data_IF_754322104201
#
_entry.id   IF_754322104201
#
_cell.length_a   1.000
_cell.length_b   1.000
_cell.length_c   1.000
_cell.angle_alpha   90.00
_cell.angle_beta   90.00
_cell.angle_gamma   90.00
#
_symmetry.space_group_name_H-M   'P 1'
#
loop_
_entity.id
_entity.type
_entity.pdbx_description
1 polymer ?
#
# COMPACT_ATOMS: atom_id res chain seq x y z
N UNK A 1 -3.31 7.66 5.05
CA UNK A 1 -4.13 8.85 5.19
C UNK A 1 -3.28 10.24 5.15
N UNK A 2 -2.16 10.29 5.06
CA UNK A 2 -1.33 11.47 4.02
C UNK A 2 -1.39 11.53 3.04
N UNK A 3 -1.94 10.90 1.91
CA UNK A 3 -2.23 10.81 0.64
C UNK A 3 -3.39 12.21 0.24
N UNK A 4 -4.66 11.63 0.91
CA UNK A 4 -5.72 12.09 1.10
C UNK A 4 -5.61 13.90 1.52
N UNK A 5 -4.63 13.83 2.20
CA UNK A 5 -4.58 14.85 2.91
C UNK A 5 -3.99 16.38 2.00
N UNK A 6 -3.70 15.67 0.97
CA UNK A 6 -2.53 16.56 0.01
C UNK A 6 -3.37 16.88 -1.23
N UNK A 7 -4.33 16.21 -1.85
CA UNK A 7 -4.72 16.21 -3.21
C UNK A 7 -6.53 15.96 -3.17
N UNK A 8 -6.71 16.64 -3.89
CA UNK A 8 -8.24 16.79 -4.04
C UNK A 8 -8.54 15.44 -5.07
N UNK A 9 -7.42 14.52 -4.99
CA UNK A 9 -7.77 13.66 -5.95
C UNK A 9 -8.29 12.25 -5.33
N UNK A 10 -9.12 12.15 -5.69
CA UNK A 10 -9.93 10.58 -4.77
C UNK A 10 -8.88 9.46 -5.23
N UNK A 11 -8.23 9.39 -6.26
CA UNK A 11 -7.57 8.09 -6.97
C UNK A 11 -6.06 8.08 -6.22
N UNK A 12 -5.83 7.01 -5.68
CA UNK A 12 -4.63 6.82 -4.78
C UNK A 12 -3.52 4.94 -5.90
N UNK A 13 -2.63 5.27 -6.61
CA UNK A 13 -2.20 4.39 -6.59
C UNK A 13 -1.58 3.31 -5.90
N UNK A 14 -1.76 1.95 -5.83
CA UNK A 14 -1.69 0.74 -4.86
C UNK A 14 -0.25 0.95 -4.43
N UNK A 15 0.47 1.00 -6.04
CA UNK A 15 2.21 1.10 -5.52
C UNK A 15 2.65 2.06 -4.51
N UNK A 16 2.06 3.68 -4.89
CA UNK A 16 2.30 4.73 -3.75
C UNK A 16 1.54 4.44 -2.73
N UNK A 17 0.95 3.40 -1.98
CA UNK A 17 0.45 2.95 -0.80
C UNK A 17 1.28 1.93 -0.75
N UNK A 18 1.68 1.23 -0.75
CA UNK A 18 2.75 0.29 -0.92
C UNK A 18 4.40 0.62 -0.70
N UNK A 19 5.17 1.49 -1.25
CA UNK A 19 5.87 2.16 -0.93
C UNK A 19 6.04 3.12 0.11
N UNK A 20 4.91 3.43 0.19
CA UNK A 20 4.89 4.74 1.43
C UNK A 20 4.66 3.68 3.00
N UNK A 21 4.29 2.31 3.00
CA UNK A 21 3.79 1.49 3.67
C UNK A 21 5.86 0.75 4.05
N UNK A 22 6.54 0.66 2.84
CA UNK A 22 7.94 0.10 3.38
C UNK A 22 8.48 1.77 4.07
N UNK A 23 8.67 2.95 3.26
CA UNK A 23 8.85 4.09 3.96
C UNK A 23 8.85 4.29 5.25
N UNK A 24 7.58 3.88 5.76
CA UNK A 24 6.89 4.30 7.13
C UNK A 24 7.69 2.87 8.01
N UNK A 25 7.79 1.76 7.48
CA UNK A 25 8.31 0.56 8.71
C UNK A 25 10.05 0.31 8.31
N UNK A 26 10.53 1.37 7.28
CA UNK A 26 11.75 1.25 7.26
C UNK A 26 12.62 1.48 8.46
N UNK A 27 12.63 2.50 8.90
CA UNK A 27 13.04 2.51 10.81
C UNK A 27 12.58 1.54 11.71
N UNK A 28 11.67 1.92 12.04
CA UNK A 28 11.57 0.52 12.91
C UNK A 28 12.30 -0.72 13.01
N UNK A 29 11.60 -1.63 11.59
CA UNK A 29 12.05 -2.56 11.10
C UNK A 29 13.82 -2.72 11.28
N UNK A 30 14.39 -1.48 10.68
CA UNK A 30 16.04 -2.09 10.62
C UNK A 30 16.78 -1.07 12.13
N UNK A 31 15.74 -0.63 13.37
CA UNK A 31 16.86 0.37 14.30
C UNK A 31 16.16 -1.18 15.31
N UNK A 32 14.67 -1.00 15.00
CA UNK A 32 13.57 -1.79 16.70
C UNK A 32 13.98 -3.18 16.12
N UNK A 33 14.37 -3.86 15.05
CA UNK A 33 13.56 -5.25 14.55
C UNK A 33 12.66 -5.56 14.61
N UNK A 34 11.33 -4.56 14.74
CA UNK A 34 10.51 -4.84 14.95
C UNK A 34 9.41 -5.99 13.95
N UNK A 35 9.11 -7.03 14.75
CA UNK A 35 8.15 -8.20 13.39
C UNK A 35 6.74 -8.36 13.63
N UNK A 36 6.39 -8.28 13.10
CA UNK A 36 4.49 -8.27 13.42
C UNK A 36 4.33 -9.46 13.35
N UNK A 37 5.26 -10.61 13.52
CA UNK A 37 4.87 -11.82 13.56
C UNK A 37 5.47 -12.79 12.31
N UNK A 38 5.20 -14.37 12.90
CA UNK A 38 6.00 -15.10 11.46
C UNK A 38 5.32 -15.22 10.44
N UNK A 39 4.19 -14.66 9.80
CA UNK A 39 3.50 -14.37 8.64
C UNK A 39 3.47 -13.46 8.67
N UNK A 40 4.27 -12.32 8.78
CA UNK A 40 4.24 -10.84 8.51
C UNK A 40 5.46 -10.82 7.44
N UNK A 41 5.18 -10.62 5.95
CA UNK A 41 6.25 -10.37 4.83
C UNK A 41 7.28 -9.25 4.95
N UNK A 42 6.56 -8.33 5.88
CA UNK A 42 7.27 -6.95 5.12
C UNK A 42 8.64 -6.80 5.51
N UNK A 43 8.99 -7.28 7.23
CA UNK A 43 9.98 -7.31 7.70
C UNK A 43 11.21 -7.82 6.70
N UNK A 44 10.70 -9.38 6.07
CA UNK A 44 11.89 -9.78 5.24
C UNK A 44 11.78 -8.78 3.78
N UNK A 45 10.75 -8.08 3.32
CA UNK A 45 10.40 -7.41 2.04
C UNK A 45 11.77 -6.13 2.57
N UNK A 46 11.12 -5.29 3.77
CA UNK A 46 11.89 -3.93 3.69
C UNK A 46 13.98 -4.56 4.11
N UNK A 47 14.08 -5.53 4.52
CA UNK A 47 15.54 -6.09 5.09
C UNK A 47 15.74 -6.08 3.45
N UNK A 48 15.32 -6.83 2.43
CA UNK A 48 15.45 -7.10 0.79
C UNK A 48 15.81 -5.97 0.31
N UNK A 49 14.88 -5.22 0.34
CA UNK A 49 14.78 -3.95 -0.02
C UNK A 49 16.28 -3.07 -0.09
N UNK A 50 16.84 -3.03 1.69
CA UNK A 50 17.64 -1.92 1.61
C UNK A 50 18.74 -3.24 1.33
N UNK A 51 19.06 -4.22 0.97
CA UNK A 51 19.62 -4.65 0.47
C UNK A 51 20.29 -4.20 -1.41
N UNK A 52 19.29 -4.76 -1.62
CA UNK A 52 19.05 -4.53 -3.23
C UNK A 52 19.51 -2.97 -3.42
N UNK A 53 18.49 -1.84 -2.86
CA UNK A 53 18.36 -0.01 -2.72
C UNK A 53 20.01 0.02 -2.55
N UNK A 54 20.40 -0.29 -1.67
CA UNK A 54 21.36 0.47 -0.73
C UNK A 54 21.14 1.47 -0.09
N UNK A 55 19.82 1.92 0.22
CA UNK A 55 19.50 3.33 0.71
C UNK A 55 19.71 3.45 2.38
N UNK A 56 20.28 3.98 2.50
CA UNK A 56 20.38 4.46 4.23
C UNK A 56 19.20 3.98 5.04
N UNK A 57 19.80 3.35 6.46
CA UNK A 57 19.00 3.08 7.34
C UNK A 57 18.47 3.82 7.87
N UNK A 58 18.76 4.90 8.15
CA UNK A 58 18.28 6.61 8.70
C UNK A 58 18.12 7.20 7.36
N UNK A 59 17.66 6.93 6.30
CA UNK A 59 16.94 7.48 5.52
C UNK A 59 15.27 8.38 5.76
N UNK A 60 15.16 9.14 5.17
CA UNK A 60 13.95 10.00 5.46
C UNK A 60 13.25 9.17 4.89
N UNK A 61 12.04 8.98 5.17
CA UNK A 61 10.70 8.37 4.56
C UNK A 61 11.00 8.75 2.92
N UNK A 62 10.77 10.61 2.74
CA UNK A 62 10.77 11.07 1.27
C UNK A 62 11.95 10.35 0.63
N UNK A 63 13.34 10.45 0.84
CA UNK A 63 14.28 9.61 -0.03
C UNK A 63 13.91 8.23 -0.29
N UNK A 64 13.68 7.53 0.68
CA UNK A 64 13.08 5.92 0.51
C UNK A 64 12.11 5.95 -0.45
N UNK A 65 10.89 6.81 -0.18
CA UNK A 65 9.81 6.93 -1.20
C UNK A 65 10.09 7.26 -3.05
N UNK A 66 10.88 8.11 -3.19
CA UNK A 66 11.62 8.26 -4.30
C UNK A 66 12.76 7.39 -4.78
N UNK A 67 13.48 7.02 -3.92
CA UNK A 67 14.32 6.16 -4.20
C UNK A 67 13.70 4.10 -4.78
N UNK A 68 12.33 4.02 -4.43
CA UNK A 68 11.46 3.31 -4.70
C UNK A 68 11.03 3.72 -5.40
N UNK A 69 10.27 4.39 -5.43
CA UNK A 69 9.14 5.24 -7.08
C UNK A 69 10.39 4.98 -8.55
N UNK A 70 11.66 5.82 -8.00
CA UNK A 70 12.49 5.70 -9.42
C UNK A 70 13.18 4.56 -9.66
N UNK A 71 12.91 3.26 -8.77
CA UNK A 71 13.55 1.79 -9.52
C UNK A 71 11.97 0.94 -9.44
N UNK A 72 10.81 1.27 -9.86
CA UNK A 72 9.69 0.21 -9.87
C UNK A 72 9.51 -0.47 -10.88
N UNK A 73 10.55 -0.38 -11.92
CA UNK A 73 10.36 -1.11 -12.87
C UNK A 73 11.74 -2.17 -13.46
N UNK A 74 12.67 -2.33 -11.70
CA UNK A 74 13.52 -3.16 -11.12
C UNK A 74 12.82 -4.79 -11.06
N UNK A 75 12.96 -5.83 -11.48
CA UNK A 75 11.81 -6.89 -11.47
C UNK A 75 12.13 -7.69 -9.99
N UNK A 76 13.02 -7.15 -9.41
CA UNK A 76 13.52 -8.08 -8.32
C UNK A 76 12.67 -6.85 -6.84
N UNK A 77 12.91 -5.58 -7.10
CA UNK A 77 11.99 -4.59 -6.28
C UNK A 77 10.52 -4.35 -6.40
N UNK A 78 10.03 -4.51 -8.33
CA UNK A 78 8.58 -5.18 -8.26
C UNK A 78 7.99 -6.23 -7.70
N UNK A 79 8.92 -7.36 -7.32
CA UNK A 79 8.52 -8.74 -7.32
C UNK A 79 8.36 -8.53 -5.50
N UNK A 80 8.93 -8.13 -4.80
CA UNK A 80 8.93 -8.07 -3.54
C UNK A 80 7.94 -6.94 -3.02
N UNK A 81 7.59 -5.85 -4.06
CA UNK A 81 6.64 -4.60 -3.72
C UNK A 81 5.23 -5.26 -3.92
N UNK A 82 5.07 -6.52 -5.12
CA UNK A 82 4.26 -7.11 -5.50
C UNK A 82 3.18 -7.89 -4.34
N UNK A 83 3.88 -8.72 -3.52
CA UNK A 83 3.56 -9.83 -2.56
C UNK A 83 2.66 -9.00 -1.50
N UNK A 84 3.08 -7.12 -1.56
CA UNK A 84 2.65 -6.56 -0.44
C UNK A 84 0.95 -6.05 -1.18
N UNK A 85 1.09 -5.47 -2.60
CA UNK A 85 -0.23 -5.70 -3.64
C UNK A 85 -1.22 -6.67 -3.48
N UNK A 86 -0.50 -7.86 -3.45
CA UNK A 86 -1.48 -9.14 -3.47
C UNK A 86 -2.66 -9.80 -1.87
N UNK A 87 -1.96 -8.66 -1.02
CA UNK A 87 -3.07 -8.75 0.16
C UNK A 87 -3.59 -7.72 1.00
N UNK A 88 -2.88 -6.59 1.15
CA UNK A 88 -3.00 -5.50 1.61
C UNK A 88 -4.40 -4.48 1.06
N UNK A 89 -4.95 -4.49 -0.41
CA UNK A 89 -5.78 -3.56 -0.61
C UNK A 89 -7.09 -4.62 -0.40
N UNK A 90 -6.74 -6.18 -0.90
CA UNK A 90 -8.24 -6.96 -1.13
C UNK A 90 -8.55 -7.12 1.00
N UNK A 91 -7.38 -7.62 1.70
CA UNK A 91 -8.02 -7.95 3.17
C UNK A 91 -8.27 -6.32 3.77
N UNK A 92 -7.84 -5.88 3.15
CA UNK A 92 -8.72 -4.74 4.08
C UNK A 92 -9.79 -4.22 3.85
N UNK A 93 -10.34 -4.82 2.84
CA UNK A 93 -12.04 -4.54 2.13
C UNK A 93 -13.22 -5.37 2.91
N UNK A 94 -12.51 -6.22 3.27
CA UNK A 94 -13.30 -8.02 4.08
C UNK A 94 -13.85 -7.49 5.07
N UNK A 95 -14.13 -6.47 5.93
CA UNK A 95 -14.82 -6.25 6.64
C UNK A 95 -16.52 -5.54 5.94
N UNK A 96 -16.09 -4.99 4.72
CA UNK A 96 -17.24 -4.77 4.38
C UNK A 96 -17.62 -5.50 3.07
N UNK A 97 -16.90 -6.75 2.69
CA UNK A 97 -17.41 -7.18 1.33
C UNK A 97 -16.46 -8.55 1.75
N UNK A 98 -18.00 -9.40 2.09
CA UNK A 98 -17.44 -10.72 2.55
C UNK A 98 -17.15 -11.35 1.03
N UNK A 99 -15.77 -11.70 1.22
CA UNK A 99 -15.49 -12.38 -0.37
C UNK A 99 -14.26 -13.08 -0.24
N UNK A 100 -14.03 -14.04 -0.53
CA UNK A 100 -11.94 -14.61 -0.56
C UNK A 100 -11.59 -14.30 -2.15
N UNK A 101 -12.55 -14.25 -2.98
CA UNK A 101 -12.46 -14.09 -4.56
C UNK A 101 -11.83 -12.57 -4.72
N UNK A 102 -10.57 -12.48 -5.16
CA UNK A 102 -9.83 -11.09 -5.83
C UNK A 102 -10.98 -10.22 -6.91
N UNK A 103 -11.08 -11.26 -7.94
CA UNK A 103 -12.41 -10.65 -8.69
C UNK A 103 -13.57 -10.30 -8.14
N UNK A 104 -14.07 -10.62 -7.71
CA UNK A 104 -15.56 -10.56 -6.97
C UNK A 104 -15.23 -9.44 -5.88
N UNK A 105 -14.31 -9.19 -5.22
CA UNK A 105 -14.05 -7.75 -4.26
C UNK A 105 -13.74 -6.71 -4.83
N UNK A 106 -12.70 -6.84 -6.34
CA UNK A 106 -12.94 -5.85 -6.75
C UNK A 106 -14.46 -5.17 -7.61
N UNK A 107 -14.86 -6.11 -8.13
CA UNK A 107 -16.36 -6.16 -8.21
C UNK A 107 -17.31 -5.35 -7.68
N UNK A 108 -17.43 -6.10 -6.49
CA UNK A 108 -18.26 -5.25 -5.13
C UNK A 108 -17.72 -4.06 -4.82
N UNK A 109 -16.60 -3.86 -4.86
CA UNK A 109 -15.77 -2.60 -3.85
C UNK A 109 -16.30 -1.43 -4.64
N UNK A 110 -16.33 -1.68 -5.87
CA UNK A 110 -16.85 -0.60 -7.66
C UNK A 110 -18.11 -0.16 -7.37
N UNK A 111 -18.98 -0.76 -6.74
CA UNK A 111 -20.69 -0.33 -5.92
C UNK A 111 -20.65 -0.19 -4.86
N UNK A 112 -19.43 0.46 -3.95
CA UNK A 112 -19.16 0.86 -2.73
C UNK A 112 -20.26 0.19 -2.00
N UNK A 113 -20.10 -1.17 -2.10
CA UNK A 113 -21.07 -2.26 -1.26
C UNK A 113 -20.82 -1.99 0.80
N UNK A 114 -21.85 -1.91 1.01
CA UNK A 114 -21.74 -1.73 2.81
C UNK A 114 -20.78 -0.35 3.01
N UNK A 115 -20.79 0.69 2.16
CA UNK A 115 -20.05 1.84 2.23
C UNK A 115 -18.80 1.56 2.54
N UNK A 116 -17.94 0.72 1.68
CA UNK A 116 -16.53 0.83 1.98
C UNK A 116 -15.71 1.46 2.03
N UNK A 117 -14.45 1.57 2.10
CA UNK A 117 -13.90 2.97 1.74
C UNK A 117 -13.19 3.29 0.86
N UNK A 118 -13.09 2.48 -0.06
CA UNK A 118 -12.17 2.56 -1.38
C UNK A 118 -12.87 1.80 -2.17
N UNK A 119 -13.21 2.05 -3.31
CA UNK A 119 -13.20 1.21 -4.49
C UNK A 119 -12.04 0.69 -4.98
N UNK A 120 -11.73 -0.88 -5.63
CA UNK A 120 -10.53 -0.82 -5.93
C UNK A 120 -10.31 -1.16 -8.06
N UNK A 121 -9.95 -0.50 -8.39
CA UNK A 121 -9.74 -0.86 -10.03
C UNK A 121 -8.52 -1.36 -10.40
N UNK A 122 -8.42 -2.59 -10.96
CA UNK A 122 -7.23 -3.23 -11.64
C UNK A 122 -7.55 -3.37 -13.37
N UNK A 123 -6.79 -2.79 -13.96
CA UNK A 123 -6.67 -2.95 -15.48
C UNK A 123 -5.46 -3.13 -16.07
N UNK A 124 -4.94 -4.06 -16.63
CA UNK A 124 -3.86 -4.51 -16.98
C UNK A 124 -2.68 -3.76 -16.17
N UNK A 125 -2.06 -2.68 -16.22
CA UNK A 125 -0.68 -2.26 -15.66
C UNK A 125 -1.41 -1.62 -14.76
N UNK A 126 -2.76 -0.61 -14.58
CA UNK A 126 -3.07 0.12 -14.27
C UNK A 126 -3.91 -0.48 -12.64
N UNK A 127 -2.84 0.04 -11.84
CA UNK A 127 -3.85 -0.72 -10.13
C UNK A 127 -3.93 0.58 -9.34
N UNK A 128 -5.12 0.86 -9.10
CA UNK A 128 -5.36 2.07 -8.07
C UNK A 128 -6.65 2.04 -7.55
N UNK A 129 -6.88 2.86 -6.23
CA UNK A 129 -7.59 2.66 -5.27
C UNK A 129 -8.71 4.42 -5.34
N UNK A 130 -9.84 4.30 -5.46
CA UNK A 130 -10.84 5.25 -5.38
C UNK A 130 -11.22 5.47 -3.97
N UNK A 131 -10.69 6.81 -3.13
CA UNK A 131 -11.54 6.54 -2.15
C UNK A 131 -13.20 7.08 -2.09
N UNK A 132 -13.51 7.03 -1.35
CA UNK A 132 -15.34 6.73 -0.84
C UNK A 132 -15.66 8.14 -0.49
N UNK A 133 -16.26 9.57 -1.11
CA UNK A 133 -16.68 10.70 -0.61
C UNK A 133 -17.35 10.66 0.36
N UNK A 134 -17.91 9.08 1.18
CA UNK A 134 -18.59 9.52 2.36
C UNK A 134 -17.84 9.03 3.80
N UNK A 135 -16.57 9.41 3.78
CA UNK A 135 -15.69 9.15 4.51
C UNK A 135 -14.65 10.08 4.65
N UNK A 136 -15.50 11.35 3.59
CA UNK A 136 -14.12 12.55 3.57
C UNK A 136 -14.32 13.23 4.67
N UNK A 137 -15.18 13.34 5.20
CA UNK A 137 -15.38 13.47 6.36
C UNK A 137 -15.00 13.57 7.66
N UNK A 138 -14.98 11.91 7.92
CA UNK A 138 -14.47 11.13 9.43
C UNK A 138 -12.41 11.40 8.31
N UNK A 139 -12.01 11.17 7.57
CA UNK A 139 -10.65 10.87 6.93
C UNK A 139 -10.16 12.76 6.97
N UNK A 140 -10.92 13.94 7.20
CA UNK A 140 -10.44 15.04 7.37
C UNK A 140 -10.01 15.42 8.63
N UNK A 141 -11.47 15.13 9.70
CA UNK A 141 -11.13 15.88 10.71
C UNK A 141 -10.75 14.92 11.64
N UNK A 142 -10.29 13.88 11.67
CA UNK A 142 -9.48 12.97 12.70
C UNK A 142 -8.02 12.24 11.69
#
# INVERSE_FOLDING_TARGET
MQIHAKSDNPRISVWDIVIRMVANAWYPIHYFRLSFGKSDSLFDIVMELQHITQIPIDANSQTIIEGLTSRLEDKQIKRLLTTLTLNVPYRFLRPWIDTSDDKEMVRRSQTLENGSLYALYKDGSDFYIVLNQAWDAYLHTH
#
